data_IF_706239796959
#
_entry.id   IF_706239796959
#
_cell.length_a   1.000
_cell.length_b   1.000
_cell.length_c   1.000
_cell.angle_alpha   90.00
_cell.angle_beta   90.00
_cell.angle_gamma   90.00
#
_symmetry.space_group_name_H-M   'P 1'
#
loop_
_entity.id
_entity.type
_entity.pdbx_description
1 polymer ?
#
# COMPACT_ATOMS: atom_id res chain seq x y z
N UNK A 1 -6.43 -5.51 16.08
CA UNK A 1 -5.77 -5.51 14.99
C UNK A 1 -6.00 -4.05 14.57
N UNK A 2 -4.80 -3.27 14.13
CA UNK A 2 -4.80 -1.93 13.60
C UNK A 2 -4.47 -1.85 12.33
N UNK A 3 -5.58 -1.38 11.37
CA UNK A 3 -5.39 -0.45 10.30
C UNK A 3 -5.32 0.52 9.68
N UNK A 4 -4.06 0.32 8.73
CA UNK A 4 -2.66 1.84 8.26
C UNK A 4 -3.92 1.92 6.80
N UNK A 5 -3.98 3.41 7.28
CA UNK A 5 -4.15 4.57 5.74
C UNK A 5 -3.15 4.87 5.26
N UNK A 6 -2.36 4.52 4.56
CA UNK A 6 -0.90 5.24 4.02
C UNK A 6 -1.18 5.97 2.79
N UNK A 7 -1.22 7.74 2.84
CA UNK A 7 -1.41 8.00 1.18
C UNK A 7 -0.43 8.90 0.80
N UNK A 8 0.08 9.20 -0.12
CA UNK A 8 1.47 10.45 -0.77
C UNK A 8 2.89 9.97 -0.22
N UNK A 9 2.84 9.01 0.11
CA UNK A 9 4.29 8.23 1.24
C UNK A 9 5.59 8.23 0.00
N UNK A 10 5.37 8.09 -0.85
CA UNK A 10 6.30 8.85 -2.61
C UNK A 10 7.07 10.58 -2.68
N UNK A 11 5.46 11.14 -2.18
CA UNK A 11 5.65 12.63 -2.04
C UNK A 11 6.46 13.14 -0.91
N UNK A 12 6.10 12.18 0.31
CA UNK A 12 6.80 12.34 1.96
C UNK A 12 8.11 11.85 2.34
N UNK A 13 8.84 10.70 1.24
CA UNK A 13 9.97 10.31 0.95
C UNK A 13 10.51 10.92 -0.45
N UNK A 14 11.34 11.58 -0.47
CA UNK A 14 11.86 12.28 -1.39
C UNK A 14 12.50 11.02 -2.46
N UNK A 15 12.39 10.92 -3.47
CA UNK A 15 12.71 9.55 -4.57
C UNK A 15 14.25 9.69 -4.06
N UNK A 16 14.87 8.29 -3.46
CA UNK A 16 15.74 7.73 -2.78
C UNK A 16 16.81 8.10 -3.60
N UNK A 17 17.81 8.91 -3.46
CA UNK A 17 18.70 9.93 -4.01
C UNK A 17 19.84 9.16 -3.10
N UNK A 18 20.20 8.01 -3.50
CA UNK A 18 20.97 7.36 -2.54
C UNK A 18 22.51 8.15 -2.65
N UNK A 19 23.11 8.93 -3.23
CA UNK A 19 24.15 9.69 -3.99
C UNK A 19 24.39 10.67 -2.62
N UNK A 20 22.90 11.36 -1.78
CA UNK A 20 23.34 11.93 -0.75
C UNK A 20 22.91 11.57 0.56
N UNK A 21 23.54 10.00 0.43
CA UNK A 21 23.03 9.52 1.85
C UNK A 21 21.47 9.20 1.82
N UNK A 22 21.20 8.08 2.65
CA UNK A 22 19.90 8.45 3.08
C UNK A 22 19.02 9.58 3.77
N UNK A 23 17.87 10.19 2.96
CA UNK A 23 17.58 10.97 3.61
C UNK A 23 17.06 10.98 4.91
N UNK A 24 16.97 12.38 5.68
CA UNK A 24 16.40 11.95 6.95
C UNK A 24 15.05 11.56 6.90
N UNK A 25 14.32 12.26 6.11
CA UNK A 25 12.78 11.42 6.01
C UNK A 25 12.66 9.96 5.66
N UNK A 26 13.88 9.36 4.88
CA UNK A 26 13.61 7.79 4.31
C UNK A 26 13.98 7.40 5.69
N UNK A 27 14.63 7.75 6.86
CA UNK A 27 14.90 7.37 7.94
C UNK A 27 13.87 7.33 8.70
N UNK A 28 12.74 8.48 9.09
CA UNK A 28 11.56 8.35 9.63
C UNK A 28 10.96 6.51 8.98
N UNK A 29 10.60 7.07 8.03
CA UNK A 29 9.98 5.99 7.51
C UNK A 29 10.34 4.57 7.53
N UNK A 30 11.95 4.09 7.91
CA UNK A 30 12.61 2.93 8.67
C UNK A 30 12.21 2.80 9.50
N UNK A 31 12.12 3.72 11.04
CA UNK A 31 11.82 3.45 12.16
C UNK A 31 10.72 3.38 12.34
N UNK A 32 9.80 3.93 11.70
CA UNK A 32 7.99 3.34 11.32
C UNK A 32 8.22 2.12 11.76
N UNK A 33 8.40 2.05 10.39
CA UNK A 33 8.13 0.39 9.73
C UNK A 33 8.91 -0.33 10.86
N UNK A 34 9.83 -0.08 11.70
CA UNK A 34 10.74 -1.03 12.32
C UNK A 34 10.18 -1.32 13.93
N UNK A 35 9.36 0.37 14.15
CA UNK A 35 8.52 0.54 15.10
C UNK A 35 7.44 -0.34 14.95
N UNK A 36 6.80 -0.21 14.08
CA UNK A 36 5.31 -1.13 13.67
C UNK A 36 5.71 -2.81 13.83
N UNK A 37 7.24 -3.70 13.52
CA UNK A 37 7.17 -4.98 13.55
C UNK A 37 7.38 -4.91 14.68
N UNK A 38 7.87 -4.39 15.48
CA UNK A 38 8.16 -4.43 17.05
C UNK A 38 6.84 -4.62 17.88
N UNK A 39 5.82 -3.81 17.68
CA UNK A 39 4.49 -3.40 18.39
C UNK A 39 3.61 -4.21 17.96
N UNK A 40 3.20 -3.92 16.65
CA UNK A 40 2.33 -4.75 16.00
C UNK A 40 2.37 -6.23 15.53
N UNK A 41 3.15 -6.54 15.44
CA UNK A 41 3.93 -7.63 14.74
C UNK A 41 2.63 -7.97 13.52
N UNK A 42 2.21 -9.17 13.52
CA UNK A 42 1.17 -9.43 12.42
C UNK A 42 -0.24 -8.96 12.74
N UNK A 43 -0.72 -8.40 13.94
CA UNK A 43 -1.68 -7.67 14.38
C UNK A 43 -1.73 -6.16 13.12
N UNK A 44 -1.65 -6.55 12.45
CA UNK A 44 -1.85 -5.31 11.47
C UNK A 44 -1.95 -5.34 9.94
N UNK A 45 -2.75 -4.43 9.32
CA UNK A 45 -2.91 -4.44 7.79
C UNK A 45 -3.06 -3.01 7.26
N UNK A 46 -2.54 -2.99 6.11
CA UNK A 46 -1.99 -1.64 5.37
C UNK A 46 -2.97 -1.54 4.27
N UNK A 47 -3.80 -0.66 3.88
CA UNK A 47 -5.00 -0.15 2.94
C UNK A 47 -3.94 1.18 2.23
N UNK A 48 -3.79 1.44 1.56
CA UNK A 48 -3.37 2.48 0.79
C UNK A 48 -3.75 2.32 -0.99
N UNK A 49 -4.18 3.77 -1.48
CA UNK A 49 -4.33 3.93 -2.78
C UNK A 49 -3.15 4.60 -3.44
N UNK A 50 -1.83 4.38 -3.13
CA UNK A 50 -0.51 5.17 -3.88
C UNK A 50 -0.23 3.30 -4.29
N UNK A 51 0.07 3.87 -5.60
CA UNK A 51 0.52 3.10 -6.52
C UNK A 51 1.78 2.39 -6.90
N UNK A 52 2.98 3.42 -6.18
CA UNK A 52 4.27 2.67 -5.93
C UNK A 52 4.13 1.77 -5.21
N UNK A 53 5.92 1.05 -4.63
CA UNK A 53 5.65 0.06 -3.92
C UNK A 53 6.68 0.71 -2.71
N UNK A 54 6.65 1.40 -2.33
CA UNK A 54 7.47 2.70 -1.06
C UNK A 54 7.00 1.55 0.14
N UNK A 55 6.11 1.60 -0.15
CA UNK A 55 5.21 0.81 1.73
C UNK A 55 6.07 -0.82 1.50
N UNK A 56 5.49 -1.36 0.50
CA UNK A 56 6.59 -2.69 0.03
C UNK A 56 8.30 -2.90 0.44
N UNK A 57 8.78 -1.60 0.28
CA UNK A 57 10.23 -1.64 -0.22
C UNK A 57 10.53 -1.51 1.35
N UNK A 58 9.78 -0.82 2.39
CA UNK A 58 10.05 -0.39 3.89
C UNK A 58 9.69 -1.48 4.47
N UNK A 59 8.47 -2.29 4.29
CA UNK A 59 8.31 -3.36 4.96
C UNK A 59 9.26 -4.80 4.67
N UNK A 60 9.61 -5.14 3.75
CA UNK A 60 10.28 -6.10 3.14
C UNK A 60 12.06 -5.73 3.89
N UNK A 61 12.27 -4.16 3.95
CA UNK A 61 13.63 -4.05 4.66
C UNK A 61 13.30 -4.27 5.88
N UNK A 62 11.60 -3.85 6.87
CA UNK A 62 11.79 -4.65 7.92
C UNK A 62 11.35 -6.27 8.39
N UNK A 63 11.64 -7.04 7.40
CA UNK A 63 11.36 -8.65 7.26
C UNK A 63 10.17 -8.72 7.96
N UNK A 64 8.65 -7.69 7.18
CA UNK A 64 7.62 -8.38 7.42
C UNK A 64 7.35 -9.10 5.79
N UNK A 65 6.82 -10.00 6.32
CA UNK A 65 5.67 -10.88 5.40
C UNK A 65 4.39 -10.23 4.96
N UNK A 66 4.62 -9.74 3.82
CA UNK A 66 3.00 -9.65 3.14
C UNK A 66 2.37 -10.22 2.34
N UNK A 67 1.15 -9.48 2.45
CA UNK A 67 0.10 -10.44 1.74
C UNK A 67 -0.94 -9.51 0.68
N UNK A 68 -0.77 -9.64 -0.58
CA UNK A 68 -1.96 -9.02 -1.09
C UNK A 68 -3.37 -10.06 -1.44
N UNK A 69 -4.65 -9.43 -1.01
CA UNK A 69 -5.86 -9.85 -0.78
C UNK A 69 -6.00 -10.30 -2.35
N UNK A 70 -5.75 -11.09 -2.64
CA UNK A 70 -6.10 -11.55 -4.01
C UNK A 70 -5.72 -13.20 -3.82
N UNK A 71 -6.43 -14.34 -4.50
CA UNK A 71 -6.45 -15.69 -4.31
C UNK A 71 -5.25 -15.80 -5.27
N UNK A 72 -4.09 -16.85 -4.58
CA UNK A 72 -3.05 -17.23 -5.67
C UNK A 72 -3.51 -17.91 -7.18
N UNK A 73 -4.95 -18.68 -6.81
CA UNK A 73 -5.27 -19.33 -8.14
C UNK A 73 -5.61 -18.05 -9.28
N UNK A 74 -5.53 -16.89 -8.75
CA UNK A 74 -6.48 -16.06 -9.62
C UNK A 74 -5.10 -14.83 -10.39
N UNK A 75 -3.92 -15.07 -9.88
CA UNK A 75 -2.78 -14.44 -10.46
C UNK A 75 -1.73 -15.14 -10.92
N UNK A 76 -0.66 -14.73 -12.02
CA UNK A 76 0.59 -15.51 -12.01
C UNK A 76 1.97 -14.23 -11.76
N UNK A 77 3.04 -14.77 -11.28
CA UNK A 77 3.94 -14.65 -10.96
C UNK A 77 4.68 -14.09 -12.54
N UNK A 78 5.18 -13.37 -12.39
CA UNK A 78 6.07 -12.31 -13.54
C UNK A 78 7.54 -11.93 -12.68
N UNK A 79 8.41 -12.86 -13.36
CA UNK A 79 9.68 -12.26 -13.06
C UNK A 79 10.51 -11.18 -13.65
N UNK A 80 11.03 -10.00 -13.28
CA UNK A 80 11.50 -8.99 -14.41
C UNK A 80 13.05 -8.68 -13.48
N UNK A 81 13.03 -9.14 -12.21
CA UNK A 81 14.59 -8.77 -12.04
C UNK A 81 15.50 -10.31 -12.34
N UNK A 82 16.61 -10.28 -11.74
CA UNK A 82 17.63 -11.68 -11.62
C UNK A 82 17.44 -11.74 -10.03
N UNK A 83 16.97 -11.07 -9.35
CA UNK A 83 16.75 -11.48 -7.49
C UNK A 83 16.23 -12.78 -7.66
N UNK A 84 15.86 -13.17 -6.52
CA UNK A 84 15.41 -14.42 -6.20
C UNK A 84 14.43 -14.01 -4.72
N UNK A 85 14.81 -12.74 -4.30
CA UNK A 85 14.12 -11.88 -3.17
C UNK A 85 12.06 -11.60 -3.23
N UNK A 86 11.36 -12.61 -3.01
CA UNK A 86 10.17 -12.35 -2.77
C UNK A 86 9.73 -11.68 -1.59
N UNK A 87 8.99 -10.34 -1.59
CA UNK A 87 8.54 -9.79 -0.71
C UNK A 87 6.66 -9.84 -0.08
N UNK A 88 6.54 -10.66 -1.13
CA UNK A 88 4.75 -10.63 -1.03
C UNK A 88 5.11 -12.39 -0.85
N UNK A 89 4.23 -13.31 0.56
CA UNK A 89 4.07 -14.70 0.28
C UNK A 89 3.03 -15.15 -0.23
N UNK A 90 2.78 -15.94 -0.41
CA UNK A 90 2.04 -17.17 -1.10
C UNK A 90 1.01 -17.50 -0.39
N UNK A 91 1.02 -17.19 0.96
CA UNK A 91 -0.28 -17.86 1.69
C UNK A 91 -0.89 -16.31 2.24
N UNK A 92 -2.26 -17.29 2.00
CA UNK A 92 -3.34 -16.45 2.70
C UNK A 92 -2.92 -16.47 4.14
N UNK A 93 -2.50 -17.04 4.61
CA UNK A 93 -2.66 -17.09 6.30
C UNK A 93 -2.31 -16.02 6.94
N UNK A 94 -2.65 -15.66 8.17
CA UNK A 94 -3.27 -15.08 9.25
C UNK A 94 -1.69 -14.34 9.45
N UNK A 95 -0.64 -15.30 8.94
CA UNK A 95 0.93 -14.63 9.70
C UNK A 95 1.85 -14.01 8.38
N UNK A 96 0.75 -13.08 7.75
CA UNK A 96 1.14 -12.07 6.78
C UNK A 96 0.61 -10.65 7.07
N UNK A 97 1.35 -9.49 7.25
CA UNK A 97 0.42 -8.35 7.02
C UNK A 97 -0.22 -8.25 5.74
N UNK A 98 -1.82 -7.56 5.71
CA UNK A 98 -2.64 -7.47 4.59
C UNK A 98 -2.11 -6.35 4.17
N UNK A 99 -1.88 -6.01 2.85
CA UNK A 99 -1.45 -5.16 2.12
C UNK A 99 -2.83 -4.87 0.67
N UNK A 100 -3.05 -3.63 1.06
CA UNK A 100 -4.67 -3.33 0.12
C UNK A 100 -4.48 -2.13 -0.85
N UNK A 101 -3.96 -2.36 -2.43
CA UNK A 101 -3.36 -1.06 -2.99
C UNK A 101 -4.66 -0.91 -3.53
N UNK A 102 -5.64 0.06 -3.39
CA UNK A 102 -7.00 0.27 -4.09
C UNK A 102 -6.90 0.66 -5.35
N UNK A 103 -5.86 1.34 -5.68
CA UNK A 103 -5.88 2.11 -6.96
C UNK A 103 -5.06 0.91 -8.25
N UNK A 104 -4.64 -0.47 -7.58
CA UNK A 104 -3.74 -0.92 -7.89
C UNK A 104 -2.48 -0.53 -7.57
N UNK A 105 -1.78 -1.21 -8.42
CA UNK A 105 0.07 -1.07 -8.36
C UNK A 105 0.51 -1.28 -9.73
N UNK A 106 2.08 -0.49 -9.48
CA UNK A 106 3.22 -0.33 -10.51
C UNK A 106 3.86 -2.34 -10.91
N UNK A 107 3.89 -2.61 -10.10
CA UNK A 107 4.13 -4.53 -10.10
C UNK A 107 2.73 -5.20 -10.53
N UNK A 108 1.26 -4.47 -10.80
CA UNK A 108 0.35 -5.20 -11.17
C UNK A 108 -0.08 -5.20 -12.77
N UNK A 109 0.08 -6.28 -13.53
CA UNK A 109 -0.13 -6.15 -14.89
C UNK A 109 -0.98 -7.52 -15.48
N UNK A 110 -2.27 -6.64 -16.63
CA UNK A 110 -2.93 -7.46 -17.20
C UNK A 110 -2.39 -8.08 -18.80
N UNK A 111 -3.09 -8.82 -19.69
CA UNK A 111 -3.35 -9.48 -20.19
C UNK A 111 -4.07 -10.08 -20.85
N UNK A 112 -4.74 -9.77 -21.43
CA UNK A 112 -5.94 -11.01 -22.40
C UNK A 112 -7.00 -11.33 -20.75
N UNK A 113 -7.34 -10.67 -20.19
CA UNK A 113 -7.70 -10.87 -18.58
C UNK A 113 -7.04 -12.06 -17.21
N UNK A 114 -6.02 -12.22 -17.87
CA UNK A 114 -4.62 -12.45 -16.96
C UNK A 114 -4.21 -11.70 -16.27
N UNK A 115 -4.22 -12.06 -14.81
CA UNK A 115 -3.19 -11.07 -13.83
C UNK A 115 -1.70 -11.44 -13.89
N UNK A 116 -1.13 -11.04 -13.21
CA UNK A 116 0.29 -11.05 -13.64
C UNK A 116 0.66 -9.99 -12.20
N UNK A 117 1.51 -10.31 -10.99
CA UNK A 117 2.07 -9.69 -10.25
C UNK A 117 4.08 -10.38 -10.12
N UNK A 118 4.25 -9.01 -10.11
CA UNK A 118 5.36 -9.15 -9.51
C UNK A 118 6.07 -9.02 -8.84
N UNK A 119 6.55 -9.58 -7.53
CA UNK A 119 6.63 -10.10 -6.34
C UNK A 119 8.42 -9.93 -5.69
N UNK A 120 8.77 -9.45 -6.94
CA UNK A 120 10.34 -9.06 -6.30
C UNK A 120 10.59 -7.65 -6.29
N UNK A 121 11.58 -7.22 -5.13
CA UNK A 121 11.69 -5.94 -5.39
C UNK A 121 13.74 -6.02 -5.20
N UNK A 122 14.05 -4.66 -6.32
CA UNK A 122 15.96 -4.55 -6.93
C UNK A 122 16.21 -4.23 -5.31
N UNK A 123 16.60 -4.94 -4.71
CA UNK A 123 18.00 -4.42 -4.25
C UNK A 123 18.75 -3.06 -5.06
N UNK A 124 19.55 -2.71 -3.83
CA UNK A 124 20.57 -1.96 -4.11
C UNK A 124 21.97 -2.26 -4.65
N UNK A 125 22.22 -1.99 -6.17
CA UNK A 125 23.33 -2.13 -7.09
C UNK A 125 22.72 -3.59 -7.76
N UNK A 126 21.72 -3.63 -7.94
CA UNK A 126 21.05 -4.86 -8.68
C UNK A 126 20.34 -4.12 -9.93
N UNK A 127 20.66 -5.19 -11.53
CA UNK A 127 20.05 -4.92 -12.40
C UNK A 127 18.45 -5.13 -12.50
N UNK A 128 17.81 -3.98 -13.14
CA UNK A 128 16.09 -4.19 -12.84
C UNK A 128 16.24 -4.02 -14.11
N UNK A 129 14.45 -4.79 -14.99
CA UNK A 129 14.36 -5.03 -16.44
C UNK A 129 14.73 -4.83 -17.69
N UNK A 130 16.24 -5.77 -17.31
CA UNK A 130 17.02 -6.40 -18.34
C UNK A 130 17.85 -4.98 -18.40
N UNK A 131 18.15 -3.90 -17.65
CA UNK A 131 18.96 -3.39 -17.43
C UNK A 131 20.72 -4.11 -17.16
N UNK A 132 21.49 -3.33 -17.73
CA UNK A 132 23.28 -4.11 -17.42
C UNK A 132 23.94 -2.78 -16.85
N UNK A 133 22.93 -1.98 -15.88
CA UNK A 133 23.41 -0.67 -15.37
C UNK A 133 22.66 -1.18 -14.08
N UNK A 134 23.39 -1.76 -13.17
CA UNK A 134 23.27 -1.42 -11.28
C UNK A 134 22.35 -0.07 -11.21
N UNK A 135 20.76 -0.37 -10.61
CA UNK A 135 20.22 0.83 -10.08
C UNK A 135 20.38 1.07 -8.59
N UNK A 136 20.93 2.39 -8.66
CA UNK A 136 21.32 2.65 -7.23
C UNK A 136 19.49 2.88 -6.32
N UNK A 137 18.48 2.96 -6.86
CA UNK A 137 17.27 2.76 -6.11
C UNK A 137 16.99 1.54 -5.95
N UNK A 138 15.87 1.19 -4.87
CA UNK A 138 15.66 0.36 -4.37
C UNK A 138 14.11 -0.34 -4.80
N UNK A 139 13.77 0.46 -5.94
CA UNK A 139 12.06 0.18 -5.97
C UNK A 139 12.35 -0.09 -7.74
N UNK A 140 11.41 -0.71 -8.05
CA UNK A 140 10.58 -0.86 -9.70
C UNK A 140 10.66 -0.03 -10.12
N UNK A 141 10.53 0.39 -11.30
CA UNK A 141 9.89 1.13 -12.22
C UNK A 141 8.79 0.72 -12.84
N UNK A 142 7.65 0.85 -13.15
CA UNK A 142 6.45 0.31 -14.11
C UNK A 142 7.46 -0.23 -15.08
N UNK A 143 8.47 1.12 -16.19
CA UNK A 143 8.54 1.11 -17.22
C UNK A 143 9.86 0.04 -17.64
N UNK A 144 10.68 -0.20 -16.64
CA UNK A 144 11.77 -1.01 -16.61
C UNK A 144 10.98 -2.59 -16.24
N UNK A 145 9.70 -2.89 -15.98
CA UNK A 145 8.74 -3.76 -15.91
C UNK A 145 8.44 -4.46 -17.34
N UNK A 146 7.63 -3.42 -17.76
CA UNK A 146 7.10 -3.66 -18.43
C UNK A 146 7.54 -4.07 -19.54
N UNK A 147 9.10 -3.08 -20.35
CA UNK A 147 10.26 -3.61 -21.17
C UNK A 147 10.50 -5.30 -20.97
N UNK A 148 11.17 -5.49 -19.65
CA UNK A 148 11.14 -6.98 -19.41
C UNK A 148 10.23 -8.25 -19.82
N UNK A 149 8.91 -7.75 -19.42
CA UNK A 149 7.81 -8.47 -19.63
C UNK A 149 7.56 -8.56 -20.93
N UNK A 150 7.70 -7.59 -21.85
CA UNK A 150 7.32 -7.44 -23.12
C UNK A 150 8.46 -8.10 -24.03
N UNK A 151 10.02 -8.68 -23.20
CA UNK A 151 10.87 -8.89 -24.13
C UNK A 151 10.96 -10.11 -24.12
N UNK A 152 10.40 -10.84 -22.49
CA UNK A 152 10.28 -12.27 -21.90
C UNK A 152 9.00 -13.43 -22.87
N UNK A 153 8.09 -12.09 -22.90
CA UNK A 153 6.37 -12.43 -23.24
C UNK A 153 6.38 -12.67 -24.50
N UNK A 154 7.35 -12.13 -25.67
CA UNK A 154 7.02 -11.89 -27.31
C UNK A 154 6.38 -13.60 -27.64
N UNK A 155 5.51 -13.20 -28.37
CA UNK A 155 4.80 -15.14 -28.82
C UNK A 155 6.13 -15.75 -29.59
N UNK A 156 6.19 -17.06 -30.11
CA UNK A 156 6.72 -17.58 -31.22
C UNK A 156 6.95 -16.65 -32.91
N UNK A 157 6.01 -15.83 -32.66
CA UNK A 157 6.14 -14.95 -33.97
C UNK A 157 6.36 -13.78 -33.83
N UNK A 158 7.13 -13.17 -32.85
CA UNK A 158 7.36 -11.77 -32.42
C UNK A 158 6.42 -10.73 -31.86
N UNK A 159 5.65 -11.31 -31.72
CA UNK A 159 4.44 -10.28 -31.35
C UNK A 159 3.95 -9.98 -29.90
N UNK A 160 4.28 -8.58 -29.50
CA UNK A 160 4.11 -8.62 -28.58
C UNK A 160 2.59 -8.89 -27.84
N UNK A 161 2.64 -9.62 -26.83
CA UNK A 161 1.48 -9.29 -25.98
C UNK A 161 0.94 -7.85 -25.26
N UNK A 162 -0.40 -7.78 -25.26
CA UNK A 162 -1.05 -6.59 -25.03
C UNK A 162 -1.00 -6.72 -23.33
N UNK A 163 0.62 -6.08 -22.86
CA UNK A 163 0.23 -5.75 -21.29
C UNK A 163 0.23 -4.38 -21.07
N UNK A 164 -0.80 -4.48 -20.33
CA UNK A 164 -1.25 -3.30 -18.99
C UNK A 164 -0.76 -3.32 -18.02
N UNK A 165 -0.05 -2.05 -17.09
CA UNK A 165 0.00 -2.14 -15.46
C UNK A 165 -1.55 -2.02 -15.44
N UNK A 166 -1.59 -2.51 -14.54
CA UNK A 166 -2.63 -2.56 -13.15
C UNK A 166 -2.70 -1.69 -12.38
N UNK A 167 -2.99 -0.19 -12.99
CA UNK A 167 -3.09 0.57 -12.09
C UNK A 167 -4.48 1.54 -12.48
N UNK A 168 -5.03 1.87 -11.63
CA UNK A 168 -7.19 1.90 -12.12
C UNK A 168 -7.22 3.28 -11.74
N UNK A 169 -7.43 4.43 -12.84
CA UNK A 169 -7.74 5.73 -12.08
C UNK A 169 -8.75 5.51 -11.02
N UNK A 170 -9.32 6.49 -10.40
CA UNK A 170 -10.44 6.75 -8.84
C UNK A 170 -11.76 6.87 -9.70
N UNK A 171 -11.94 5.60 -10.62
CA UNK A 171 -13.46 5.96 -10.86
C UNK A 171 -14.26 4.43 -11.35
N UNK A 172 -15.25 4.58 -11.19
CA UNK A 172 -16.40 3.67 -11.16
C UNK A 172 -16.36 2.41 -12.20
N UNK A 173 -16.17 2.76 -13.65
CA UNK A 173 -16.31 2.33 -15.18
C UNK A 173 -15.02 1.29 -15.11
N UNK A 174 -14.50 1.34 -13.66
CA UNK A 174 -13.38 0.02 -14.15
C UNK A 174 -13.35 -0.88 -13.51
N UNK A 175 -14.39 -1.08 -12.22
CA UNK A 175 -14.38 -2.52 -11.20
C UNK A 175 -15.17 -4.01 -11.79
N UNK A 176 -16.12 -3.51 -12.41
CA UNK A 176 -16.95 -3.95 -13.22
C UNK A 176 -15.79 -5.25 -14.35
N UNK A 177 -14.19 -4.39 -14.82
CA UNK A 177 -13.86 -5.49 -16.71
C UNK A 177 -12.81 -5.83 -15.18
N UNK A 178 -12.16 -5.55 -14.46
CA UNK A 178 -11.43 -6.17 -13.22
C UNK A 178 -11.67 -7.18 -12.58
N UNK A 179 -11.40 -8.41 -12.50
CA UNK A 179 -11.80 -9.10 -11.12
C UNK A 179 -11.26 -9.30 -9.90
N UNK A 180 -9.77 -9.04 -10.15
CA UNK A 180 -8.69 -8.70 -9.32
C UNK A 180 -8.64 -7.52 -8.33
N UNK A 181 -9.36 -6.76 -9.02
CA UNK A 181 -9.79 -5.42 -8.05
C UNK A 181 -10.66 -5.52 -7.04
N UNK A 182 -11.73 -6.33 -7.38
CA UNK A 182 -12.78 -6.62 -6.80
C UNK A 182 -12.51 -7.51 -5.19
N UNK A 183 -11.45 -8.57 -5.59
CA UNK A 183 -10.68 -9.12 -4.45
C UNK A 183 -9.86 -8.14 -2.96
N UNK A 184 -9.32 -7.17 -3.79
CA UNK A 184 -8.45 -6.28 -3.12
C UNK A 184 -9.75 -5.31 -2.47
N UNK A 185 -10.52 -5.08 -3.10
CA UNK A 185 -11.63 -4.23 -2.27
C UNK A 185 -12.59 -5.19 -1.22
N UNK A 186 -12.77 -5.97 -1.34
CA UNK A 186 -13.45 -7.20 -0.55
C UNK A 186 -12.26 -7.27 0.84
N UNK A 187 -11.11 -7.53 0.47
CA UNK A 187 -9.84 -7.43 1.64
C UNK A 187 -9.78 -6.30 2.35
N UNK A 188 -9.95 -5.09 1.36
CA UNK A 188 -9.99 -3.77 2.32
C UNK A 188 -11.33 -3.38 3.55
N UNK A 189 -12.50 -3.73 2.72
CA UNK A 189 -13.80 -3.73 3.75
C UNK A 189 -13.53 -4.85 4.70
N UNK A 190 -12.96 -6.05 4.35
CA UNK A 190 -13.15 -6.90 5.49
C UNK A 190 -12.02 -6.77 6.57
N UNK A 191 -10.94 -5.97 6.32
CA UNK A 191 -10.07 -5.23 7.02
C UNK A 191 -10.55 -4.06 7.69
N UNK A 192 -11.01 -3.31 7.08
CA UNK A 192 -11.73 -1.94 7.69
C UNK A 192 -12.61 -2.49 8.89
N UNK A 193 -14.02 -3.14 8.39
CA UNK A 193 -14.77 -3.87 9.15
C UNK A 193 -14.42 -4.44 10.64
N UNK A 194 -13.04 -4.92 10.43
CA UNK A 194 -12.53 -5.69 12.28
C UNK A 194 -11.70 -5.15 12.55
N UNK A 195 -11.37 -3.57 11.96
CA UNK A 195 -10.17 -3.16 12.50
C UNK A 195 -10.36 -2.54 14.26
N UNK A 196 -9.66 -2.56 15.33
CA UNK A 196 -10.45 -1.91 16.59
C UNK A 196 -9.73 -0.22 16.20
N UNK A 197 -8.71 -0.59 15.62
CA UNK A 197 -7.83 0.95 15.65
C UNK A 197 -7.81 1.30 14.00
N UNK A 198 -8.00 2.79 13.44
CA UNK A 198 -7.68 2.74 11.99
C UNK A 198 -6.87 4.05 12.40
N UNK A 199 -5.27 4.27 11.83
CA UNK A 199 -4.73 5.22 11.46
C UNK A 199 -4.63 6.08 10.33
N UNK A 200 -5.20 7.48 9.78
CA UNK A 200 -4.83 7.76 8.55
C UNK A 200 -3.78 8.50 8.04
N UNK A 201 -3.03 8.08 7.59
CA UNK A 201 -1.66 8.87 7.00
C UNK A 201 -2.34 9.64 6.07
N UNK A 202 -2.20 11.13 5.74
CA UNK A 202 -2.18 12.17 4.66
C UNK A 202 -3.09 11.66 3.64
N UNK A 203 -4.15 11.16 4.19
CA UNK A 203 -4.77 10.96 3.18
C UNK A 203 -6.20 11.80 3.13
N UNK A 204 -6.58 12.52 2.28
CA UNK A 204 -7.99 13.77 2.43
C UNK A 204 -8.97 13.37 2.67
N UNK A 205 -9.37 12.51 2.59
CA UNK A 205 -10.32 11.56 2.21
C UNK A 205 -11.37 12.56 0.91
N UNK A 206 -10.68 12.88 -0.29
CA UNK A 206 -11.58 13.85 -0.84
C UNK A 206 -13.20 12.85 -0.93
N UNK A 207 -14.07 14.77 -1.37
CA UNK A 207 -14.93 14.19 -1.81
C UNK A 207 -15.87 13.60 -2.71
N UNK A 208 -14.91 14.07 -3.81
CA UNK A 208 -14.91 13.03 -5.14
C UNK A 208 -15.02 11.50 -4.88
N UNK A 209 -14.12 10.93 -3.86
CA UNK A 209 -13.94 9.36 -3.53
C UNK A 209 -15.31 8.99 -2.71
N UNK A 210 -16.37 9.32 -3.88
CA UNK A 210 -17.85 8.84 -3.38
C UNK A 210 -17.75 6.86 -2.93
N UNK A 211 -16.83 6.31 -3.49
CA UNK A 211 -16.53 4.71 -3.58
C UNK A 211 -16.18 4.04 -2.04
N UNK A 212 -14.97 5.22 -1.79
CA UNK A 212 -13.81 5.23 -0.54
C UNK A 212 -15.41 5.24 0.48
N UNK A 213 -16.23 6.14 0.60
CA UNK A 213 -16.85 6.52 1.48
C UNK A 213 -18.10 5.66 1.70
N UNK A 214 -18.35 4.96 0.35
CA UNK A 214 -19.62 3.68 0.44
C UNK A 214 -18.85 2.72 1.08
N UNK A 215 -17.72 2.61 1.01
CA UNK A 215 -16.88 1.46 1.24
C UNK A 215 -16.83 1.29 3.13
N UNK A 216 -16.19 2.79 3.53
CA UNK A 216 -16.29 2.85 5.44
C UNK A 216 -17.37 2.86 5.71
N UNK A 217 -18.55 3.21 4.93
CA UNK A 217 -20.07 4.12 5.76
C UNK A 217 -20.45 2.11 5.80
N UNK A 218 -20.55 1.22 4.49
CA UNK A 218 -20.99 -0.42 4.35
C UNK A 218 -20.42 -0.80 5.71
N UNK A 219 -18.89 -0.65 5.61
CA UNK A 219 -18.09 -1.92 6.33
C UNK A 219 -18.10 -1.26 8.24
N UNK A 220 -18.69 -0.16 8.73
CA UNK A 220 -19.19 0.50 9.61
C UNK A 220 -19.98 -0.25 9.96
N UNK A 221 -21.32 0.32 8.99
CA UNK A 221 -22.69 -0.15 9.58
C UNK A 221 -22.87 -1.62 9.69
N UNK A 222 -22.11 -2.37 9.61
CA UNK A 222 -22.12 -3.95 9.64
C UNK A 222 -20.83 -4.41 10.84
N UNK A 223 -20.11 -3.07 11.52
CA UNK A 223 -20.09 -3.61 13.01
C UNK A 223 -20.87 -3.98 13.82
N UNK A 224 -21.49 -5.47 14.13
CA UNK A 224 -22.01 -5.55 15.19
C UNK A 224 -21.97 -4.25 16.31
N UNK A 225 -23.29 -4.02 17.27
CA UNK A 225 -22.72 -2.84 18.59
C UNK A 225 -22.04 -2.72 19.10
N UNK A 226 -20.86 -3.57 19.45
CA UNK A 226 -19.33 -3.19 19.99
C UNK A 226 -18.67 -2.19 19.14
N UNK A 227 -18.99 -0.61 19.33
CA UNK A 227 -18.24 0.37 18.22
C UNK A 227 -17.23 0.69 19.50
N UNK A 228 -15.95 -0.05 19.66
CA UNK A 228 -14.63 0.19 20.03
C UNK A 228 -13.85 0.66 19.08
N UNK A 229 -14.12 0.93 17.91
CA UNK A 229 -13.30 1.72 16.87
C UNK A 229 -12.50 2.96 17.11
N UNK A 230 -11.41 3.17 17.29
CA UNK A 230 -10.64 4.53 17.23
C UNK A 230 -10.08 4.54 16.32
N UNK A 231 -10.38 5.69 16.05
CA UNK A 231 -9.31 6.85 14.32
C UNK A 231 -8.07 7.70 14.86
N UNK A 232 -7.41 7.75 14.58
CA UNK A 232 -5.99 8.48 14.24
C UNK A 232 -5.96 9.45 13.20
N UNK A 233 -5.98 10.60 13.29
CA UNK A 233 -5.40 11.39 11.99
C UNK A 233 -3.96 11.95 11.72
N UNK A 234 -3.87 11.65 11.18
CA UNK A 234 -2.60 12.77 10.49
C UNK A 234 -2.29 13.33 9.29
N UNK A 235 -2.53 14.46 9.79
CA UNK A 235 -2.94 15.36 8.61
C UNK A 235 -1.94 16.99 8.23
N UNK A 236 -1.07 17.19 7.28
CA UNK A 236 -0.13 18.79 7.38
C UNK A 236 -1.98 19.62 7.44
N UNK A 237 -2.60 19.28 6.82
CA UNK A 237 -3.68 20.53 6.48
C UNK A 237 -4.84 20.79 7.61
N UNK A 238 -4.74 21.65 7.96
CA UNK A 238 -5.86 21.93 9.34
C UNK A 238 -7.19 21.28 8.41
N UNK A 239 -7.90 21.48 7.29
CA UNK A 239 -9.11 21.73 6.84
C UNK A 239 -9.49 20.29 6.59
N UNK A 240 -8.88 19.22 6.31
CA UNK A 240 -8.76 17.61 6.49
C UNK A 240 -8.99 17.07 7.94
N UNK A 241 -8.39 17.46 8.63
CA UNK A 241 -8.37 17.57 10.24
C UNK A 241 -10.03 17.49 10.44
N UNK A 242 -10.39 18.71 10.42
CA UNK A 242 -11.52 19.38 10.60
C UNK A 242 -12.53 18.29 10.08
N UNK A 243 -12.21 18.01 9.10
CA UNK A 243 -13.32 17.56 8.34
C UNK A 243 -13.69 15.67 8.77
N UNK A 244 -12.65 15.33 8.97
CA UNK A 244 -12.90 14.22 10.13
C UNK A 244 -13.15 14.08 11.41
N UNK A 245 -13.18 15.53 12.31
CA UNK A 245 -14.11 15.84 13.21
C UNK A 245 -15.56 15.75 13.00
N UNK A 246 -15.89 16.74 11.74
CA UNK A 246 -16.88 16.92 11.78
C UNK A 246 -17.97 15.82 10.90
N UNK A 247 -17.41 15.02 10.39
CA UNK A 247 -17.75 14.43 9.21
C UNK A 247 -18.88 12.80 10.22
N UNK A 248 -19.81 13.06 9.93
CA UNK A 248 -20.84 12.07 10.41
C UNK A 248 -20.31 10.74 10.87
N UNK A 249 -19.89 9.91 9.60
CA UNK A 249 -19.36 8.65 9.57
C UNK A 249 -17.73 8.68 10.90
N UNK A 250 -16.94 9.54 10.87
CA UNK A 250 -15.98 9.45 11.54
C UNK A 250 -15.75 9.99 13.10
N UNK A 251 -17.06 11.10 13.19
CA UNK A 251 -16.72 12.25 13.90
C UNK A 251 -16.11 11.38 15.87
N UNK A 252 -17.47 10.91 16.14
CA UNK A 252 -17.54 10.32 17.41
C UNK A 252 -16.22 9.26 17.71
N UNK A 253 -15.50 8.84 16.80
CA UNK A 253 -14.57 7.70 16.82
C UNK A 253 -13.22 8.29 16.84
N UNK A 254 -13.17 9.56 15.98
CA UNK A 254 -12.18 10.19 16.03
C UNK A 254 -10.95 10.00 17.48
N UNK A 255 -10.20 9.23 17.83
CA UNK A 255 -9.81 9.65 19.15
C UNK A 255 -8.65 10.63 19.04
N UNK A 256 -8.26 10.90 18.09
CA UNK A 256 -6.75 11.85 17.90
C UNK A 256 -6.83 12.38 16.29
N UNK A 257 -6.23 13.46 16.20
CA UNK A 257 -5.63 14.48 15.17
C UNK A 257 -4.15 14.85 15.54
N UNK A 258 -3.28 14.68 14.50
CA UNK A 258 -2.48 15.38 14.49
C UNK A 258 -1.97 16.02 13.28
N UNK A 259 -2.07 17.21 13.76
CA UNK A 259 -1.54 18.39 12.97
C UNK A 259 0.05 18.49 12.26
N UNK A 260 0.18 18.10 11.20
CA UNK A 260 1.82 18.49 10.83
C UNK A 260 2.03 17.08 9.57
N UNK A 261 3.06 17.70 8.68
CA UNK A 261 3.66 16.20 7.97
C UNK A 261 3.82 14.82 8.86
N UNK A 262 3.52 13.48 8.18
CA UNK A 262 3.89 12.67 8.71
C UNK A 262 5.42 12.32 9.87
N UNK A 263 5.87 12.65 8.76
CA UNK A 263 7.40 12.97 9.17
C UNK A 263 7.69 13.65 10.23
N UNK A 264 7.36 14.60 10.82
CA UNK A 264 7.45 15.97 11.54
C UNK A 264 6.53 15.17 12.99
N UNK A 265 5.18 14.60 12.74
CA UNK A 265 4.66 13.74 13.76
C UNK A 265 5.16 13.13 13.89
N UNK A 266 5.96 12.35 13.71
CA UNK A 266 6.41 10.94 13.98
C UNK A 266 7.91 11.37 14.66
N UNK A 267 8.53 12.00 14.07
CA UNK A 267 9.81 12.46 14.47
C UNK A 267 9.28 13.25 16.34
N UNK A 268 8.64 13.99 16.55
CA UNK A 268 8.02 14.70 17.99
C UNK A 268 7.37 13.29 19.00
N UNK A 269 7.74 12.26 18.51
CA UNK A 269 7.05 11.23 18.81
C UNK A 269 5.82 11.06 19.30
N UNK A 270 4.85 12.10 19.11
CA UNK A 270 3.34 12.23 18.78
C UNK A 270 2.61 10.77 18.86
N UNK A 271 2.87 10.52 17.75
CA UNK A 271 2.02 9.10 17.12
C UNK A 271 2.56 8.25 17.62
N UNK A 272 3.80 8.20 17.95
CA UNK A 272 4.58 6.86 18.89
C UNK A 272 3.84 6.74 20.07
N UNK A 273 4.03 7.52 20.55
CA UNK A 273 3.39 7.31 22.09
C UNK A 273 1.86 6.82 21.92
N UNK A 274 1.38 7.43 20.91
CA UNK A 274 -0.18 6.81 20.94
C UNK A 274 -0.61 5.37 20.42
N UNK A 275 0.79 4.85 19.63
CA UNK A 275 0.85 3.35 18.90
C UNK A 275 1.19 2.39 20.34
N UNK A 276 1.83 3.20 21.16
CA UNK A 276 2.87 2.47 22.27
C UNK A 276 1.77 1.94 23.22
N UNK A 277 0.58 1.94 23.76
CA UNK A 277 -0.42 2.11 24.19
C UNK A 277 -1.40 1.01 24.05
N UNK A 278 -1.12 0.09 22.95
CA UNK A 278 -2.02 -1.07 22.21
C UNK A 278 -0.82 -2.18 22.08
#
# INVERSE_FOLDING_TARGET
HIGFWLWNMYKQCPPLDIRKGKTEEGRVYEDFFAFLKDKTGDRMSIVTTNYDLTCEYYMNKNRFQISYPIPKAKYKDVSICRCQNYYVNDRTNFDSVPLCKLHGSINYFENNNRFFINRELSEMGECVGGSSVPSERPALFALDALSEIRSKLKNPLGQLRNFEIGVVPPTYAKLDKREWLKYVWNGAFDLIRRAKKIVFIGYSFPASDGFMKSMFQAAFSLRGGDDDLRIIVVDKNKSVLEKFKSDDYFGDRVEEVFEGQFVDVWRKGQLRARLQSF
#
